data_IF_391618675614
#
_entry.id   IF_391618675614
#
_cell.length_a   1.000
_cell.length_b   1.000
_cell.length_c   1.000
_cell.angle_alpha   90.00
_cell.angle_beta   90.00
_cell.angle_gamma   90.00
#
_symmetry.space_group_name_H-M   'P 1'
#
loop_
_entity.id
_entity.type
_entity.pdbx_description
1 polymer ?
#
# COMPACT_ATOMS: atom_id res chain seq x y z
N UNK A 1 18.99 12.24 0.00
CA UNK A 1 18.81 13.53 -0.58
C UNK A 1 18.07 13.79 0.40
N UNK A 2 18.74 15.29 0.55
CA UNK A 2 18.19 16.27 2.27
C UNK A 2 17.83 17.48 1.75
N UNK A 3 16.07 17.62 1.52
CA UNK A 3 15.42 18.49 0.53
C UNK A 3 15.12 19.56 2.03
N UNK A 4 15.70 19.51 3.38
CA UNK A 4 14.99 20.22 4.49
C UNK A 4 15.46 21.75 4.03
N UNK A 5 16.84 22.01 3.66
CA UNK A 5 17.50 23.57 3.37
C UNK A 5 17.14 24.21 1.86
N UNK A 6 16.72 23.23 1.13
CA UNK A 6 16.07 23.73 -0.43
C UNK A 6 15.06 22.52 -1.05
N UNK A 7 14.57 22.75 -2.41
CA UNK A 7 14.07 21.60 -2.73
C UNK A 7 15.30 21.21 -3.57
N UNK A 8 15.14 19.42 -3.43
CA UNK A 8 15.80 18.63 -4.63
C UNK A 8 14.80 18.08 -5.82
N UNK A 9 14.46 19.28 -6.24
CA UNK A 9 13.51 18.77 -7.52
C UNK A 9 13.87 18.38 -9.21
N UNK A 10 13.31 17.51 -9.31
CA UNK A 10 13.46 17.42 -11.05
C UNK A 10 15.13 16.30 -11.73
N UNK A 11 15.57 16.22 -10.45
CA UNK A 11 16.76 15.05 -10.36
C UNK A 11 16.55 13.98 -11.22
N UNK A 12 17.98 13.27 -11.92
CA UNK A 12 17.98 12.22 -12.50
C UNK A 12 19.30 11.77 -11.43
N UNK A 13 19.06 10.48 -11.00
CA UNK A 13 20.36 10.33 -9.72
C UNK A 13 20.39 8.76 -10.04
N UNK A 14 21.83 8.18 -10.20
CA UNK A 14 22.23 6.87 -10.43
C UNK A 14 22.90 6.41 -9.40
N UNK A 15 22.41 5.31 -8.55
CA UNK A 15 23.15 5.01 -7.61
C UNK A 15 23.82 3.85 -7.75
N UNK A 16 24.76 3.34 -7.93
CA UNK A 16 25.18 1.60 -8.30
C UNK A 16 24.87 0.52 -7.88
N UNK A 17 26.00 1.08 -6.56
CA UNK A 17 25.42 -0.03 -5.25
C UNK A 17 25.44 0.77 -4.03
N UNK A 18 24.75 0.31 -2.89
CA UNK A 18 25.29 0.81 -1.53
C UNK A 18 24.70 -0.69 -0.79
N UNK A 19 26.08 -0.51 -0.19
CA UNK A 19 26.54 -1.83 1.12
C UNK A 19 26.76 -1.40 2.79
N UNK A 20 26.16 -1.99 3.73
CA UNK A 20 26.63 -2.16 5.05
C UNK A 20 26.26 -0.88 5.53
N UNK A 21 24.72 -0.10 5.54
CA UNK A 21 24.06 1.36 5.42
C UNK A 21 23.15 1.05 6.92
N UNK A 22 22.90 1.53 7.66
CA UNK A 22 21.98 1.93 8.60
C UNK A 22 20.60 1.83 7.73
N UNK A 23 20.77 3.04 6.83
CA UNK A 23 19.87 3.43 5.87
C UNK A 23 20.16 3.57 4.20
N UNK A 24 20.19 3.07 3.45
CA UNK A 24 20.94 2.83 2.21
C UNK A 24 20.64 4.20 1.09
N UNK A 25 19.40 4.37 0.84
CA UNK A 25 18.56 5.73 0.36
C UNK A 25 17.43 6.13 1.18
N UNK A 26 18.07 7.04 1.64
CA UNK A 26 17.06 8.19 2.38
C UNK A 26 16.74 9.69 1.32
N UNK A 27 15.14 9.72 1.57
CA UNK A 27 14.67 11.10 0.83
C UNK A 27 13.97 11.74 2.16
N UNK A 28 14.55 13.07 2.36
CA UNK A 28 13.83 13.92 3.58
C UNK A 28 13.27 14.97 2.80
N UNK A 29 12.23 16.15 3.74
CA UNK A 29 12.52 17.53 3.43
C UNK A 29 11.63 17.73 1.87
N UNK A 30 11.83 18.66 1.14
CA UNK A 30 11.27 18.81 0.01
C UNK A 30 11.73 18.06 -1.76
N UNK A 31 11.52 16.80 -1.52
CA UNK A 31 12.43 15.78 -2.00
C UNK A 31 11.33 15.35 -3.61
N UNK A 32 11.30 16.05 -4.29
CA UNK A 32 9.88 16.12 -5.36
C UNK A 32 10.35 15.71 -6.68
N UNK A 33 9.62 15.09 -7.62
CA UNK A 33 9.59 14.85 -8.85
C UNK A 33 11.09 14.13 -9.44
N UNK A 34 11.52 13.88 -8.19
CA UNK A 34 13.03 12.69 -8.81
C UNK A 34 13.08 11.19 -9.31
N UNK A 35 13.74 11.01 -10.56
CA UNK A 35 13.82 9.39 -10.59
C UNK A 35 15.29 8.98 -10.27
N UNK A 36 15.31 7.93 -9.69
CA UNK A 36 16.17 7.60 -8.59
C UNK A 36 16.34 5.88 -9.25
N UNK A 37 17.77 5.47 -9.65
CA UNK A 37 17.83 3.95 -10.27
C UNK A 37 18.90 3.55 -9.26
N UNK A 38 18.70 2.53 -8.27
CA UNK A 38 19.36 2.07 -7.17
C UNK A 38 19.30 0.94 -7.39
N UNK A 39 19.64 -0.02 -8.17
CA UNK A 39 20.02 -1.10 -8.56
C UNK A 39 20.08 -2.18 -7.91
N UNK A 40 21.03 -1.75 -6.75
CA UNK A 40 21.61 -2.80 -5.69
C UNK A 40 21.64 -1.87 -4.54
N UNK A 41 20.70 -2.28 -3.48
CA UNK A 41 20.79 -2.08 -2.19
C UNK A 41 20.96 -3.10 -0.74
N UNK A 42 22.05 -3.42 -1.02
CA UNK A 42 22.13 -4.62 0.12
C UNK A 42 22.86 -4.18 1.60
N UNK A 43 22.33 -5.41 2.42
CA UNK A 43 23.56 -5.20 3.78
C UNK A 43 23.18 -4.21 4.20
N UNK A 44 21.62 -3.44 4.39
CA UNK A 44 21.08 -2.41 4.98
C UNK A 44 19.96 -2.93 5.76
N UNK A 45 20.08 -1.77 6.94
CA UNK A 45 18.39 -2.39 7.90
C UNK A 45 17.54 -1.70 7.00
N UNK A 46 17.66 -0.69 6.41
CA UNK A 46 16.85 -0.33 5.73
C UNK A 46 17.17 0.48 4.65
N UNK A 47 16.61 0.24 3.23
CA UNK A 47 17.39 -0.14 1.69
C UNK A 47 16.86 1.05 1.42
N UNK A 48 15.50 1.35 1.34
CA UNK A 48 15.26 2.48 0.62
C UNK A 48 14.17 3.43 1.68
N UNK A 49 13.82 4.48 2.19
CA UNK A 49 13.25 5.34 3.05
C UNK A 49 12.65 6.29 2.43
N UNK A 50 11.62 6.76 2.25
CA UNK A 50 10.58 7.60 1.88
C UNK A 50 10.33 8.80 2.72
N UNK A 51 10.80 9.92 3.35
CA UNK A 51 10.07 10.61 4.10
C UNK A 51 10.32 9.93 5.56
N UNK A 52 9.98 10.72 6.84
CA UNK A 52 9.76 10.01 7.81
C UNK A 52 8.77 10.65 8.84
N UNK A 53 8.50 10.48 10.06
CA UNK A 53 6.83 10.69 10.82
C UNK A 53 7.20 12.54 10.61
N UNK A 54 7.90 13.17 10.70
CA UNK A 54 8.05 14.68 10.90
C UNK A 54 8.11 15.33 9.77
N UNK A 55 8.88 14.93 8.58
CA UNK A 55 9.01 15.51 7.77
C UNK A 55 8.58 14.16 6.00
N UNK A 56 7.55 14.11 5.96
CA UNK A 56 7.24 12.85 4.89
C UNK A 56 6.37 13.64 3.69
N UNK A 57 5.48 15.06 3.74
CA UNK A 57 4.45 15.51 3.36
C UNK A 57 5.11 16.37 1.63
N UNK A 58 6.07 16.62 1.75
CA UNK A 58 7.15 16.92 0.67
C UNK A 58 8.08 15.83 0.33
N UNK A 59 7.90 15.04 0.13
CA UNK A 59 8.61 13.55 -0.50
C UNK A 59 7.27 13.00 -1.24
N UNK A 60 7.23 13.37 -2.30
CA UNK A 60 6.15 13.07 -3.31
C UNK A 60 6.86 13.21 -5.02
N UNK A 61 5.95 12.49 -5.37
CA UNK A 61 5.97 12.11 -6.95
C UNK A 61 7.55 11.63 -7.34
N UNK A 62 8.02 11.12 -6.85
CA UNK A 62 9.54 10.53 -7.13
C UNK A 62 9.33 9.50 -7.73
N UNK A 63 10.08 9.05 -8.55
CA UNK A 63 10.05 7.67 -9.70
C UNK A 63 11.32 6.58 -8.90
N UNK A 64 11.20 5.60 -8.67
CA UNK A 64 12.20 4.81 -7.47
C UNK A 64 12.07 3.58 -8.12
N UNK A 65 13.81 2.99 -8.85
CA UNK A 65 13.55 1.57 -9.28
C UNK A 65 14.85 1.25 -8.06
N UNK A 66 14.73 0.35 -7.59
CA UNK A 66 15.46 -0.35 -6.36
C UNK A 66 14.98 -1.94 -6.44
N UNK A 67 16.41 -3.13 -6.55
CA UNK A 67 16.21 -3.94 -6.21
C UNK A 67 17.21 -3.89 -4.29
N UNK A 68 16.69 -4.89 -3.56
CA UNK A 68 17.08 -5.00 -1.85
C UNK A 68 17.23 -6.11 -1.80
N UNK A 69 18.47 -6.43 -0.77
CA UNK A 69 18.52 -7.43 -0.44
C UNK A 69 19.26 -7.47 1.23
N UNK A 70 18.56 -7.63 2.55
CA UNK A 70 19.06 -7.93 3.76
C UNK A 70 19.92 -8.91 3.78
N UNK A 71 19.92 -9.26 3.43
CA UNK A 71 21.80 -11.12 3.41
C UNK A 71 22.02 -11.14 4.87
N UNK A 72 20.56 -11.31 5.57
CA UNK A 72 20.96 -11.88 7.46
C UNK A 72 20.91 -10.53 7.98
N UNK A 73 20.89 -9.50 7.96
CA UNK A 73 20.78 -8.17 8.57
C UNK A 73 19.10 -8.62 9.63
N UNK A 74 19.34 -8.70 10.20
CA UNK A 74 17.93 -8.85 11.58
C UNK A 74 17.44 -7.49 11.66
N UNK A 75 16.23 -7.57 11.41
CA UNK A 75 15.09 -6.80 11.18
C UNK A 75 14.70 -5.69 10.06
N UNK A 76 15.77 -6.34 8.92
CA UNK A 76 16.41 -5.64 7.81
C UNK A 76 14.49 -5.30 7.07
N UNK A 77 14.41 -4.30 6.54
CA UNK A 77 13.20 -3.58 5.91
C UNK A 77 13.22 -3.00 4.20
N UNK A 78 12.93 -3.71 3.66
CA UNK A 78 13.19 -3.09 1.88
C UNK A 78 13.17 -1.88 2.01
N UNK A 79 11.70 -0.99 1.92
CA UNK A 79 11.27 0.31 1.53
C UNK A 79 9.82 0.51 3.17
N UNK A 80 10.49 1.48 3.26
CA UNK A 80 10.00 2.50 4.11
C UNK A 80 9.28 3.68 4.18
N UNK A 81 7.80 3.55 3.90
CA UNK A 81 7.26 4.87 3.18
C UNK A 81 6.56 5.37 3.97
N UNK A 82 6.87 6.69 3.91
CA UNK A 82 5.77 8.37 5.04
C UNK A 82 5.18 9.08 3.61
N UNK A 83 6.30 8.88 2.70
CA UNK A 83 5.62 10.01 1.22
C UNK A 83 4.66 9.65 0.54
N UNK A 84 4.45 10.44 -0.25
CA UNK A 84 2.76 10.23 -0.81
C UNK A 84 3.07 9.81 -2.73
N UNK A 85 2.15 10.11 -3.57
CA UNK A 85 2.26 9.87 -5.20
C UNK A 85 3.61 9.67 -5.37
N UNK A 86 4.32 8.33 -5.12
CA UNK A 86 5.24 7.97 -5.65
C UNK A 86 5.34 6.68 -6.52
N UNK A 87 6.00 6.97 -7.99
CA UNK A 87 6.02 5.57 -8.75
C UNK A 87 7.20 4.99 -8.37
N UNK A 88 6.60 3.68 -7.89
CA UNK A 88 8.07 2.83 -7.01
C UNK A 88 8.37 0.92 -8.11
N UNK A 89 9.07 1.20 -8.44
CA UNK A 89 9.62 -0.40 -9.79
C UNK A 89 10.57 -1.30 -8.43
N UNK A 90 9.86 -1.78 -7.69
CA UNK A 90 10.80 -2.99 -6.28
C UNK A 90 10.76 -4.34 -6.52
N UNK A 91 11.93 -4.42 -5.75
CA UNK A 91 11.91 -6.28 -6.01
C UNK A 91 12.93 -6.07 -4.50
N UNK A 92 12.43 -6.99 -3.93
CA UNK A 92 13.07 -7.46 -2.28
C UNK A 92 13.88 -9.69 -2.55
N UNK A 93 14.82 -9.57 -1.78
CA UNK A 93 15.21 -10.85 -1.93
C UNK A 93 15.05 -11.73 -0.86
N UNK A 94 15.62 -10.78 0.26
CA UNK A 94 15.17 -11.51 2.05
C UNK A 94 15.33 -10.14 2.59
N UNK A 95 13.99 -10.06 3.76
CA UNK A 95 13.97 -8.80 4.59
C UNK A 95 13.10 -9.52 5.68
N UNK A 96 13.11 -9.09 6.43
CA UNK A 96 12.20 -9.77 8.29
C UNK A 96 10.51 -10.25 7.41
N UNK A 97 9.72 -10.64 8.48
CA UNK A 97 8.56 -11.25 7.85
C UNK A 97 7.61 -9.57 7.68
N UNK A 98 7.18 -9.30 6.55
CA UNK A 98 5.82 -8.06 6.54
C UNK A 98 7.00 -6.98 6.41
N UNK A 99 7.70 -6.94 6.14
CA UNK A 99 9.32 -6.20 5.88
C UNK A 99 9.56 -5.32 4.51
N UNK A 100 8.96 -6.30 3.80
CA UNK A 100 9.36 -5.78 1.85
C UNK A 100 9.36 -4.37 1.72
N UNK A 101 7.79 -4.44 2.33
CA UNK A 101 7.51 -3.17 2.17
C UNK A 101 6.78 -2.56 3.42
N UNK A 102 7.03 -1.30 4.35
CA UNK A 102 5.92 -0.47 5.57
C UNK A 102 5.95 0.46 4.48
N UNK A 103 4.22 0.65 4.04
CA UNK A 103 3.47 1.94 4.76
C UNK A 103 3.18 2.16 5.73
N UNK A 104 3.47 3.47 5.88
CA UNK A 104 4.06 4.43 7.56
C UNK A 104 2.54 5.41 7.04
N UNK A 105 2.08 5.03 8.35
CA UNK A 105 0.37 6.22 8.54
C UNK A 105 0.35 7.26 8.00
N UNK A 106 1.45 8.17 7.62
CA UNK A 106 1.21 9.68 6.71
C UNK A 106 1.33 8.98 5.25
N UNK A 107 1.67 7.53 4.63
CA UNK A 107 1.89 7.11 3.42
C UNK A 107 0.14 7.17 2.60
N UNK A 108 0.03 7.35 1.61
CA UNK A 108 -0.60 7.39 0.49
C UNK A 108 -0.57 7.75 -0.99
N UNK A 109 -1.50 7.08 -1.75
CA UNK A 109 -1.73 7.49 -2.78
C UNK A 109 0.04 6.85 -3.57
N UNK A 110 1.02 6.07 -3.25
CA UNK A 110 1.75 5.43 -3.79
C UNK A 110 1.10 4.71 -4.96
N UNK A 111 1.98 4.15 -5.79
CA UNK A 111 1.64 3.54 -6.86
C UNK A 111 2.87 2.37 -6.83
N UNK A 112 2.97 0.82 -6.24
CA UNK A 112 4.34 0.17 -6.40
C UNK A 112 4.12 -0.81 -7.74
N UNK A 113 4.62 -0.71 -8.62
CA UNK A 113 5.38 -2.36 -9.29
C UNK A 113 6.14 -3.64 -9.08
N UNK A 114 6.05 -4.31 -8.37
CA UNK A 114 6.80 -5.38 -7.43
C UNK A 114 6.50 -6.52 -8.33
N UNK A 115 8.45 -6.86 -8.43
CA UNK A 115 8.64 -8.20 -9.13
C UNK A 115 8.41 -9.11 -8.15
N UNK A 116 8.75 -8.91 -6.77
CA UNK A 116 8.68 -10.25 -6.05
C UNK A 116 8.84 -9.71 -4.72
N UNK A 117 7.71 -9.84 -3.58
CA UNK A 117 7.94 -9.45 -2.09
C UNK A 117 7.78 -10.69 -1.45
N UNK A 118 8.98 -11.67 -1.35
CA UNK A 118 8.86 -12.74 -0.31
C UNK A 118 8.27 -12.89 1.04
N UNK A 119 8.47 -11.84 1.80
CA UNK A 119 8.15 -11.66 3.56
C UNK A 119 6.59 -10.71 3.58
N UNK A 120 6.39 -10.21 2.48
CA UNK A 120 5.23 -9.47 2.49
C UNK A 120 5.48 -7.94 2.71
N UNK A 121 4.06 -7.52 2.81
CA UNK A 121 3.76 -6.40 3.20
C UNK A 121 3.20 -5.96 4.65
N UNK A 122 3.28 -4.75 4.89
CA UNK A 122 2.69 -4.15 6.53
C UNK A 122 1.74 -2.79 5.84
N UNK A 123 0.79 -2.61 6.04
CA UNK A 123 -0.19 -1.67 5.90
C UNK A 123 -0.34 -0.81 7.04
N UNK A 124 0.35 0.22 7.93
CA UNK A 124 0.22 1.36 8.92
C UNK A 124 -0.69 2.54 8.06
N UNK A 125 -0.82 2.42 6.62
CA UNK A 125 -1.30 4.04 6.47
C UNK A 125 -2.58 3.98 7.13
N UNK A 126 -2.70 5.30 7.33
CA UNK A 126 -3.73 6.18 7.80
C UNK A 126 -5.20 6.22 7.01
N UNK A 127 -5.06 6.26 5.59
CA UNK A 127 -5.31 6.47 4.07
C UNK A 127 -4.83 5.53 3.29
N UNK A 128 -5.67 4.17 3.34
CA UNK A 128 -4.84 2.94 2.75
C UNK A 128 -5.04 3.05 1.14
N UNK A 129 -4.62 4.06 0.74
CA UNK A 129 -4.68 4.24 -0.96
C UNK A 129 -3.83 3.51 -1.75
N UNK A 130 -2.63 3.35 -0.81
CA UNK A 130 -1.27 2.88 -1.35
C UNK A 130 -1.61 1.88 -2.26
N UNK A 131 -1.59 1.23 -3.54
CA UNK A 131 -1.51 0.63 -4.53
C UNK A 131 -0.05 -0.34 -4.53
N UNK A 132 -0.31 -2.28 -4.87
CA UNK A 132 0.84 -2.59 -5.29
C UNK A 132 0.65 -3.34 -6.59
N UNK A 133 0.93 -3.49 -7.72
CA UNK A 133 1.22 -4.62 -8.98
C UNK A 133 1.99 -5.62 -8.99
N UNK A 134 2.01 -6.62 -9.15
CA UNK A 134 2.49 -7.91 -8.85
C UNK A 134 2.16 -8.78 -9.71
N UNK A 135 3.07 -9.16 -10.61
CA UNK A 135 3.06 -10.62 -11.58
C UNK A 135 1.72 -11.32 -10.89
N UNK A 136 1.62 -11.54 -9.91
CA UNK A 136 0.65 -12.81 -9.73
C UNK A 136 -0.52 -12.09 -8.54
N UNK A 137 -1.55 -12.30 -9.23
CA UNK A 137 -2.50 -12.15 -8.04
C UNK A 137 -2.58 -13.15 -6.65
N UNK A 138 -3.02 -12.62 -6.06
CA UNK A 138 -3.59 -13.20 -4.11
C UNK A 138 -4.80 -14.13 -4.20
N UNK A 139 -5.76 -13.62 -5.21
CA UNK A 139 -6.66 -14.16 -5.31
C UNK A 139 -7.58 -14.27 -3.64
N UNK A 140 -7.83 -15.95 -3.01
CA UNK A 140 -8.69 -16.23 -2.30
C UNK A 140 -7.56 -16.13 -1.15
N UNK A 141 -6.19 -16.17 -0.94
CA UNK A 141 -5.26 -16.60 -0.34
C UNK A 141 -4.98 -14.82 0.82
N UNK A 142 -6.03 -13.98 0.16
CA UNK A 142 -6.03 -12.91 1.53
C UNK A 142 -7.41 -13.38 2.39
N UNK A 143 -6.76 -11.93 4.14
CA UNK A 143 -7.68 -12.64 4.85
C UNK A 143 -8.99 -11.96 4.53
N UNK A 144 -9.76 -12.59 4.83
CA UNK A 144 -11.44 -11.76 4.48
C UNK A 144 -11.67 -11.40 5.93
N UNK A 145 -11.61 -9.82 6.10
CA UNK A 145 -11.91 -9.28 7.43
C UNK A 145 -13.61 -9.74 7.77
N UNK A 146 -13.92 -10.00 9.48
CA UNK A 146 -15.18 -9.87 9.77
C UNK A 146 -15.84 -9.00 9.02
N UNK A 147 -17.41 -8.90 9.05
CA UNK A 147 -18.40 -8.24 8.80
C UNK A 147 -18.22 -6.96 9.93
N UNK A 148 -18.42 -5.74 9.50
CA UNK A 148 -18.54 -4.58 10.81
C UNK A 148 -19.74 -4.56 11.22
N UNK A 149 -20.09 -3.72 12.26
CA UNK A 149 -22.06 -3.70 12.79
C UNK A 149 -22.37 -2.86 11.82
N UNK A 150 -23.69 -2.99 12.01
CA UNK A 150 -24.72 -2.39 10.87
C UNK A 150 -24.35 -0.67 10.77
N UNK A 151 -24.52 -0.47 9.88
CA UNK A 151 -24.27 1.20 9.87
C UNK A 151 -22.42 1.89 10.20
N UNK A 152 -21.80 0.45 9.91
CA UNK A 152 -20.33 1.41 9.58
C UNK A 152 -19.71 0.92 9.08
N UNK A 153 -18.60 1.21 8.47
CA UNK A 153 -17.98 1.15 7.15
C UNK A 153 -17.07 0.45 6.91
N UNK A 154 -16.88 -0.33 6.04
CA UNK A 154 -15.68 -1.29 5.55
C UNK A 154 -14.58 -0.91 4.96
N UNK A 155 -13.41 -0.21 4.95
CA UNK A 155 -12.60 0.24 3.89
C UNK A 155 -11.67 -1.20 3.68
N UNK A 156 -11.05 -1.20 2.05
CA UNK A 156 -10.30 -2.19 1.74
C UNK A 156 -8.77 -1.43 1.94
N UNK A 157 -8.26 -1.77 3.35
CA UNK A 157 -7.12 -1.87 3.79
C UNK A 157 -5.83 -2.84 3.24
N UNK A 158 -6.47 -3.70 1.92
CA UNK A 158 -5.25 -4.81 1.35
C UNK A 158 -4.63 -3.17 -0.08
N UNK A 159 -3.32 -3.34 -0.59
CA UNK A 159 -2.63 -2.88 -1.01
C UNK A 159 -3.54 -3.13 -2.56
N UNK A 160 -4.22 -3.54 -3.09
CA UNK A 160 -4.79 -4.05 -3.64
C UNK A 160 -5.80 -4.18 -4.23
N UNK A 161 -6.66 -4.05 -5.37
CA UNK A 161 -8.06 -4.26 -5.75
C UNK A 161 -8.87 -5.35 -4.74
N UNK A 162 -9.89 -5.46 -4.41
CA UNK A 162 -10.48 -7.02 -3.52
C UNK A 162 -12.33 -6.40 -4.37
N UNK A 163 -12.22 -7.86 -4.10
CA UNK A 163 -13.81 -8.14 -4.86
C UNK A 163 -14.76 -9.00 -3.31
N UNK A 164 -15.21 -8.40 -2.77
CA UNK A 164 -16.13 -8.64 -1.81
C UNK A 164 -17.41 -9.72 -2.22
N UNK A 165 -17.25 -10.89 -2.48
CA UNK A 165 -18.59 -12.11 -2.61
C UNK A 165 -19.48 -12.12 -2.00
N UNK A 166 -20.54 -12.06 -2.24
CA UNK A 166 -21.79 -12.16 -1.01
C UNK A 166 -21.99 -13.79 -1.14
N UNK A 167 -21.41 -14.28 -0.32
CA UNK A 167 -22.13 -16.06 -0.23
C UNK A 167 -23.41 -16.46 0.25
N UNK A 168 -23.80 -15.44 1.15
CA UNK A 168 -25.16 -14.84 2.06
C UNK A 168 -25.83 -13.70 2.11
N UNK A 169 -26.44 -13.42 1.51
CA UNK A 169 -27.06 -11.87 1.17
C UNK A 169 -27.53 -11.30 2.84
N UNK A 170 -27.93 -12.12 4.10
CA UNK A 170 -28.50 -10.98 5.43
C UNK A 170 -29.30 -10.76 4.72
N UNK A 171 -30.40 -9.81 5.66
CA UNK A 171 -31.54 -8.65 5.73
C UNK A 171 -31.08 -7.23 5.72
N UNK A 172 -30.77 -6.62 4.24
CA UNK A 172 -30.74 -5.10 4.23
C UNK A 172 -31.47 -4.70 3.54
N UNK A 173 -31.76 -3.40 3.23
CA UNK A 173 -32.44 -2.43 2.46
C UNK A 173 -31.86 -1.70 1.85
N UNK A 174 -30.42 -0.87 1.94
CA UNK A 174 -29.55 -0.27 1.75
C UNK A 174 -28.23 -0.51 2.04
N UNK A 175 -27.34 -0.44 1.33
CA UNK A 175 -25.95 -0.09 1.41
C UNK A 175 -25.13 0.81 0.71
N UNK A 176 -24.15 1.27 0.74
CA UNK A 176 -23.50 2.33 0.67
C UNK A 176 -22.18 2.52 0.08
N UNK A 177 -21.48 2.47 -1.29
CA UNK A 177 -19.84 2.74 -2.14
C UNK A 177 -19.55 4.35 -0.98
N UNK A 178 -18.08 4.15 -0.40
CA UNK A 178 -17.44 5.13 -0.50
C UNK A 178 -16.13 5.21 -1.04
N UNK A 179 -15.58 6.01 -2.18
CA UNK A 179 -14.67 6.32 -2.81
C UNK A 179 -13.32 7.27 -1.62
N UNK A 180 -12.20 7.42 -2.84
CA UNK A 180 -11.41 7.90 -1.66
C UNK A 180 -11.13 9.39 -1.24
N UNK A 181 -12.24 10.18 -2.30
CA UNK A 181 -12.51 11.44 -2.07
C UNK A 181 -13.78 11.94 -1.04
N UNK A 182 -14.10 10.61 -0.67
CA UNK A 182 -15.05 10.89 0.16
C UNK A 182 -16.64 11.19 -0.51
N UNK A 183 -16.73 10.66 -1.73
CA UNK A 183 -18.26 10.66 -2.19
C UNK A 183 -18.89 9.49 -1.68
N UNK A 184 -20.05 9.39 -1.85
CA UNK A 184 -20.76 7.98 -1.88
C UNK A 184 -21.57 8.28 -2.30
N UNK A 185 -22.23 6.66 -3.23
CA UNK A 185 -22.96 6.57 -3.70
C UNK A 185 -24.13 5.43 -2.98
N UNK A 186 -25.56 5.05 -2.48
CA UNK A 186 -26.30 4.83 -1.87
C UNK A 186 -26.99 3.64 -3.33
N UNK A 187 -27.43 2.57 -2.83
CA UNK A 187 -27.94 1.93 -3.68
C UNK A 187 -29.06 1.09 -2.85
N UNK A 188 -30.59 1.11 -3.36
CA UNK A 188 -31.61 0.57 -2.55
C UNK A 188 -31.64 -0.66 -3.59
N UNK A 189 -31.54 -1.78 -2.04
CA UNK A 189 -32.25 -2.68 -2.34
C UNK A 189 -31.63 -3.79 -1.69
N UNK A 190 -31.67 -5.24 -1.81
CA UNK A 190 -31.23 -6.15 -0.87
C UNK A 190 -29.75 -6.60 -1.49
N UNK A 191 -28.48 -7.29 -1.15
CA UNK A 191 -27.90 -7.73 -1.80
C UNK A 191 -28.35 -9.22 -2.25
N UNK A 192 -27.70 -10.34 -3.24
CA UNK A 192 -27.89 -11.23 -3.35
C UNK A 192 -26.84 -11.85 -3.46
N UNK A 193 -26.88 -13.70 -3.37
CA UNK A 193 -25.80 -14.35 -3.02
C UNK A 193 -25.04 -14.63 -4.66
N UNK A 194 -23.58 -14.77 -4.75
CA UNK A 194 -23.08 -13.85 -6.03
C UNK A 194 -22.72 -12.55 -6.53
N UNK A 195 -23.54 -11.92 -5.88
CA UNK A 195 -23.27 -10.49 -6.05
C UNK A 195 -21.47 -10.20 -5.31
N UNK A 196 -20.86 -9.42 -6.95
CA UNK A 196 -19.80 -8.49 -5.94
C UNK A 196 -19.95 -7.19 -6.32
N UNK A 197 -19.26 -7.15 -5.08
CA UNK A 197 -18.92 -5.13 -4.96
C UNK A 197 -16.95 -5.44 -4.93
N UNK A 198 -16.44 -4.44 -6.05
CA UNK A 198 -15.50 -4.50 -6.22
C UNK A 198 -14.74 -3.30 -5.11
N UNK A 199 -13.94 -2.84 -4.78
CA UNK A 199 -13.06 -1.86 -3.93
C UNK A 199 -12.03 -1.80 -4.38
N UNK A 200 -11.37 -0.38 -4.85
CA UNK A 200 -10.32 -0.42 -4.28
C UNK A 200 -9.50 -0.10 -3.09
N UNK A 201 -7.48 -0.14 -2.97
CA UNK A 201 -7.48 0.34 -2.07
C UNK A 201 -7.85 1.51 -1.05
N UNK A 202 -8.49 1.91 -0.28
CA UNK A 202 -8.88 3.00 0.57
C UNK A 202 -10.59 2.81 0.18
N UNK A 203 -11.17 2.95 -0.80
CA UNK A 203 -12.93 2.49 -0.86
C UNK A 203 -13.30 1.52 0.14
N UNK A 204 -14.52 2.15 0.91
CA UNK A 204 -15.65 1.35 1.24
C UNK A 204 -16.50 1.10 1.00
N UNK A 205 -17.43 -0.16 1.52
CA UNK A 205 -18.35 -0.21 1.68
C UNK A 205 -19.17 -0.11 3.25
N UNK A 206 -20.34 0.42 2.92
CA UNK A 206 -21.42 0.69 4.44
C UNK A 206 -22.72 -0.14 3.92
N UNK A 207 -22.76 -1.70 5.01
CA UNK A 207 -24.02 -2.22 5.09
C UNK A 207 -25.23 -1.62 6.44
N UNK A 208 -26.28 -1.20 5.96
CA UNK A 208 -27.14 -1.64 6.84
C UNK A 208 -28.53 -2.31 6.85
N UNK A 209 -28.18 -3.37 7.94
CA UNK A 209 -29.04 -4.82 8.02
C UNK A 209 -29.04 -4.85 9.52
N UNK A 210 -30.39 -6.04 9.84
CA UNK A 210 -30.77 -6.38 10.52
C UNK A 210 -30.47 -8.28 10.94
N UNK A 211 -30.20 -8.03 9.66
CA UNK A 211 -29.70 -9.89 9.70
C UNK A 211 -27.97 -9.60 8.87
N UNK A 212 -27.00 -10.28 9.36
CA UNK A 212 -25.41 -10.33 9.01
C UNK A 212 -25.45 -11.14 7.76
N UNK A 213 -25.18 -10.33 5.89
CA UNK A 213 -24.87 -11.15 5.25
C UNK A 213 -23.19 -11.81 5.89
N UNK A 214 -23.14 -13.23 4.48
CA UNK A 214 -22.06 -13.48 4.64
C UNK A 214 -20.69 -12.55 3.85
N UNK A 215 -20.29 -13.34 3.45
CA UNK A 215 -18.94 -12.55 2.37
C UNK A 215 -17.23 -13.54 2.52
N UNK A 216 -16.99 -13.47 1.22
CA UNK A 216 -15.60 -13.90 1.35
C UNK A 216 -14.90 -12.92 0.44
N UNK A 217 -13.95 -12.41 0.68
CA UNK A 217 -12.74 -11.53 0.00
C UNK A 217 -11.63 -12.01 -1.21
N UNK A 218 -11.47 -11.60 -2.19
CA UNK A 218 -10.66 -12.13 -3.35
C UNK A 218 -9.71 -10.84 -3.66
N UNK A 219 -8.49 -11.11 -3.76
CA UNK A 219 -7.88 -9.78 -4.49
C UNK A 219 -7.91 -10.23 -5.85
N UNK A 220 -8.04 -9.01 -6.90
CA UNK A 220 -7.96 -9.22 -8.13
C UNK A 220 -6.88 -8.03 -8.37
N UNK A 221 -6.23 -8.21 -9.78
CA UNK A 221 -5.07 -7.54 -10.64
C UNK A 221 -5.74 -6.06 -10.76
#
# INVERSE_FOLDING_TARGET
LDGTQGSLNDNRITVMEVVGCRTAVLLTGRCSNNWIDAPFLHLSRTHLQLGNPDDHAHVTNNRIRAAMDGQGIADAIGARIYGADNLLELSTVQTSPGHDLVFEKPSHDNLVIAGRLPNGVTNHADNPTDRIITARSKGFSITTPPLPQSGQALTNRQNTSIEIMITQPGNLTTWTLGDTEGNVQTFDGPLHSGQSIRLTPGESVLLEYTAAPQWRWRAVP
#
